data_IF_156208211129
#
_entry.id   IF_156208211129
#
_cell.length_a   1.000
_cell.length_b   1.000
_cell.length_c   1.000
_cell.angle_alpha   90.00
_cell.angle_beta   90.00
_cell.angle_gamma   90.00
#
_symmetry.space_group_name_H-M   'P 1'
#
loop_
_entity.id
_entity.type
_entity.pdbx_description
1 polymer ?
#
# COMPACT_ATOMS: atom_id res chain seq x y z
N UNK A 1 -20.02 -7.01 9.43
CA UNK A 1 -18.48 -6.77 9.95
C UNK A 1 -18.46 -6.03 11.45
N UNK A 2 -17.32 -6.99 12.36
CA UNK A 2 -17.77 -6.88 13.72
C UNK A 2 -16.86 -5.86 14.56
N UNK A 3 -17.56 -5.44 15.15
CA UNK A 3 -17.29 -3.47 16.21
C UNK A 3 -16.33 -4.58 17.05
N UNK A 4 -14.90 -4.29 17.48
CA UNK A 4 -13.77 -4.72 18.39
C UNK A 4 -13.90 -3.67 19.48
N UNK A 5 -14.12 -4.32 20.88
CA UNK A 5 -14.09 -3.79 22.07
C UNK A 5 -12.29 -2.52 22.01
N UNK A 6 -10.89 -3.42 21.34
CA UNK A 6 -10.04 -2.91 21.37
C UNK A 6 -9.57 -2.86 19.97
N UNK A 7 -8.70 -2.16 20.12
CA UNK A 7 -7.84 -1.64 18.55
C UNK A 7 -7.31 -2.90 17.99
N UNK A 8 -6.64 -3.56 19.22
CA UNK A 8 -5.23 -4.52 19.09
C UNK A 8 -5.79 -6.03 20.13
N UNK A 9 -5.01 -7.26 19.41
CA UNK A 9 -5.28 -8.55 19.68
C UNK A 9 -4.75 -8.53 21.57
N UNK A 10 -3.91 -8.00 21.64
CA UNK A 10 -3.01 -7.61 22.95
C UNK A 10 -3.93 -6.75 24.24
N UNK A 11 -4.28 -6.26 23.95
CA UNK A 11 -5.11 -5.29 25.03
C UNK A 11 -6.63 -6.18 25.17
N UNK A 12 -7.06 -7.08 24.10
CA UNK A 12 -7.55 -7.88 24.08
C UNK A 12 -7.91 -8.76 24.92
N UNK A 13 -6.12 -9.46 24.84
CA UNK A 13 -5.83 -10.60 25.92
C UNK A 13 -5.68 -9.99 27.08
N UNK A 14 -4.88 -8.64 27.81
CA UNK A 14 -5.00 -8.29 28.50
C UNK A 14 -6.30 -8.26 29.51
N UNK A 15 -7.40 -7.89 28.97
CA UNK A 15 -8.73 -7.33 29.69
C UNK A 15 -9.31 -8.89 29.71
N UNK A 16 -9.06 -9.73 28.86
CA UNK A 16 -9.15 -11.10 29.17
C UNK A 16 -8.72 -11.71 30.44
N UNK A 17 -7.07 -11.42 30.77
CA UNK A 17 -5.91 -11.88 31.79
C UNK A 17 -6.70 -10.66 32.95
N UNK A 18 -7.17 -9.86 33.00
CA UNK A 18 -7.91 -9.01 34.03
C UNK A 18 -9.07 -9.60 34.60
N UNK A 19 -9.87 -10.17 33.71
CA UNK A 19 -11.30 -10.28 34.32
C UNK A 19 -11.54 -11.96 35.25
N UNK A 20 -10.05 -12.59 34.52
CA UNK A 20 -9.91 -13.95 34.79
C UNK A 20 -8.85 -13.77 35.86
N UNK A 21 -7.73 -13.36 36.35
CA UNK A 21 -6.84 -12.90 37.29
C UNK A 21 -7.85 -12.38 39.12
N UNK A 22 -8.61 -11.83 38.38
CA UNK A 22 -9.69 -11.41 40.00
C UNK A 22 -10.22 -12.89 40.59
N UNK A 23 -10.42 -13.94 40.20
CA UNK A 23 -10.35 -15.64 40.95
C UNK A 23 -11.96 -15.51 40.20
N UNK A 24 -13.19 -15.98 41.23
CA UNK A 24 -14.48 -16.42 40.98
C UNK A 24 -15.09 -15.51 39.64
N UNK A 25 -15.40 -15.95 38.32
CA UNK A 25 -15.73 -15.33 37.80
C UNK A 25 -17.20 -15.70 37.64
N UNK A 26 -18.24 -14.65 37.64
CA UNK A 26 -19.65 -14.92 37.56
C UNK A 26 -19.73 -15.17 35.97
N UNK A 27 -21.15 -15.29 35.91
CA UNK A 27 -22.04 -16.24 34.45
C UNK A 27 -21.78 -14.92 33.72
N UNK A 28 -21.88 -13.46 34.31
CA UNK A 28 -21.91 -12.31 33.65
C UNK A 28 -20.39 -12.09 32.74
N UNK A 29 -19.11 -12.18 33.50
CA UNK A 29 -17.76 -11.89 33.00
C UNK A 29 -17.53 -13.27 32.37
N UNK A 30 -18.03 -14.24 32.33
CA UNK A 30 -17.75 -15.59 31.92
C UNK A 30 -17.83 -15.26 30.14
N UNK A 31 -19.25 -14.47 30.43
CA UNK A 31 -19.54 -13.89 28.62
C UNK A 31 -18.97 -13.42 28.03
N UNK A 32 -18.87 -12.28 29.15
CA UNK A 32 -17.15 -11.48 28.49
C UNK A 32 -16.38 -11.64 28.27
N UNK A 33 -15.71 -12.79 28.45
CA UNK A 33 -14.50 -13.31 27.95
C UNK A 33 -14.54 -13.68 26.81
N UNK A 34 -15.62 -14.76 26.75
CA UNK A 34 -16.17 -15.10 25.90
C UNK A 34 -15.98 -14.38 24.55
N UNK A 35 -16.67 -13.33 24.33
CA UNK A 35 -17.00 -11.97 23.58
C UNK A 35 -15.37 -11.71 23.35
N UNK A 36 -14.50 -11.42 24.15
CA UNK A 36 -13.44 -10.95 23.96
C UNK A 36 -12.51 -12.09 22.96
N UNK A 37 -12.51 -13.24 23.20
CA UNK A 37 -11.94 -14.12 22.53
C UNK A 37 -12.43 -14.21 20.89
N UNK A 38 -14.08 -14.08 20.70
CA UNK A 38 -14.42 -13.75 19.50
C UNK A 38 -13.23 -12.68 18.85
N UNK A 39 -13.77 -11.31 19.67
CA UNK A 39 -13.24 -9.98 19.05
C UNK A 39 -11.65 -10.53 18.35
N UNK A 40 -10.69 -10.94 20.00
CA UNK A 40 -9.77 -11.67 19.00
C UNK A 40 -9.51 -12.43 18.34
N UNK A 41 -10.48 -13.33 17.89
CA UNK A 41 -9.90 -14.06 16.56
C UNK A 41 -10.38 -13.65 15.33
N UNK A 42 -11.50 -12.74 15.47
CA UNK A 42 -11.49 -11.82 14.19
C UNK A 42 -10.72 -11.02 13.62
N UNK A 43 -9.73 -10.29 14.86
CA UNK A 43 -8.72 -9.60 14.31
C UNK A 43 -7.24 -10.46 13.95
N UNK A 44 -7.10 -11.49 13.83
CA UNK A 44 -6.28 -12.66 13.48
C UNK A 44 -6.92 -12.99 12.48
N UNK A 45 -8.05 -12.69 12.45
CA UNK A 45 -8.52 -13.54 10.85
C UNK A 45 -8.18 -12.18 10.08
N UNK A 46 -8.30 -11.03 10.28
CA UNK A 46 -8.49 -9.63 9.67
C UNK A 46 -6.95 -9.35 9.57
N UNK A 47 -5.48 -9.84 10.44
CA UNK A 47 -4.55 -10.29 10.00
C UNK A 47 -4.11 -11.09 8.91
N UNK A 48 -5.07 -12.44 8.68
CA UNK A 48 -4.48 -13.16 7.76
C UNK A 48 -4.54 -12.59 6.19
N UNK A 49 -6.20 -11.89 6.59
CA UNK A 49 -6.42 -11.37 4.98
C UNK A 49 -5.25 -10.23 4.26
N UNK A 50 -4.87 -9.50 5.96
CA UNK A 50 -3.70 -8.81 5.36
C UNK A 50 -2.82 -8.81 4.76
N UNK A 51 -2.17 -10.61 5.11
CA UNK A 51 -0.84 -11.45 4.94
C UNK A 51 -1.51 -11.82 3.08
N UNK A 52 -2.57 -12.07 2.97
CA UNK A 52 -3.36 -12.86 1.39
C UNK A 52 -2.65 -11.36 0.83
N UNK A 53 -3.49 -10.19 1.12
CA UNK A 53 -2.60 -8.94 0.50
C UNK A 53 -1.53 -8.84 -0.08
N UNK A 54 -0.82 -9.37 0.95
CA UNK A 54 0.98 -8.85 0.41
C UNK A 54 1.59 -10.36 -0.50
N UNK A 55 0.79 -11.18 -0.15
CA UNK A 55 0.85 -12.64 -1.19
C UNK A 55 0.57 -12.17 -2.33
N UNK A 56 -0.58 -11.50 -2.89
CA UNK A 56 -0.89 -11.41 -3.84
C UNK A 56 -0.05 -10.26 -4.78
N UNK A 57 0.57 -9.40 -4.01
CA UNK A 57 1.11 -8.19 -4.17
C UNK A 57 2.13 -8.55 -4.91
N UNK A 58 3.10 -9.77 -4.27
CA UNK A 58 4.42 -10.51 -4.69
C UNK A 58 3.97 -11.34 -6.47
N UNK A 59 3.14 -11.83 -6.19
CA UNK A 59 2.24 -12.54 -7.44
C UNK A 59 2.27 -11.98 -8.46
N UNK A 60 1.64 -10.58 -8.01
CA UNK A 60 1.29 -9.54 -9.42
C UNK A 60 2.82 -8.99 -10.01
N UNK A 61 3.59 -8.18 -8.63
CA UNK A 61 5.21 -8.32 -8.83
C UNK A 61 5.58 -9.01 -9.97
N UNK A 62 5.76 -10.54 -9.57
CA UNK A 62 6.05 -11.42 -10.76
C UNK A 62 5.45 -11.50 -12.02
N UNK A 63 4.35 -11.35 -12.09
CA UNK A 63 3.73 -11.22 -13.31
C UNK A 63 4.47 -10.20 -14.32
N UNK A 64 4.58 -8.82 -13.69
CA UNK A 64 4.97 -8.02 -13.84
C UNK A 64 6.29 -8.04 -14.64
N UNK A 65 7.61 -8.42 -13.85
CA UNK A 65 8.32 -9.03 -13.87
C UNK A 65 8.81 -9.73 -15.05
N UNK A 66 8.05 -11.11 -15.49
CA UNK A 66 8.07 -12.11 -16.13
C UNK A 66 7.85 -11.06 -17.70
N UNK A 67 6.66 -10.80 -17.45
CA UNK A 67 6.55 -9.64 -18.78
C UNK A 67 7.28 -8.51 -19.12
N UNK A 68 8.15 -7.61 -18.70
CA UNK A 68 9.78 -7.58 -18.50
C UNK A 68 11.11 -8.39 -19.20
N UNK A 69 11.10 -9.72 -18.52
CA UNK A 69 11.88 -10.15 -19.61
C UNK A 69 11.47 -10.73 -20.75
N UNK A 70 10.33 -10.38 -21.09
CA UNK A 70 10.05 -11.01 -22.92
C UNK A 70 10.15 -9.34 -23.58
N UNK A 71 10.60 -8.10 -22.81
CA UNK A 71 11.05 -7.02 -24.06
C UNK A 71 12.04 -6.93 -24.23
N UNK A 72 12.28 -7.12 -25.60
CA UNK A 72 13.85 -7.36 -26.29
C UNK A 72 13.28 -6.48 -28.00
N UNK A 73 15.05 -5.28 -27.60
CA UNK A 73 14.89 -4.18 -28.75
C UNK A 73 15.49 -5.54 -29.54
N UNK A 74 15.20 -5.42 -30.72
CA UNK A 74 15.47 -6.13 -32.07
C UNK A 74 16.70 -5.22 -32.80
N UNK A 75 17.70 -5.93 -33.60
CA UNK A 75 18.80 -5.32 -34.46
C UNK A 75 19.56 -3.98 -33.38
N UNK A 76 19.64 -4.21 -32.52
CA UNK A 76 20.67 -3.11 -31.55
C UNK A 76 21.97 -3.56 -32.30
N UNK A 77 22.45 -4.67 -31.72
CA UNK A 77 23.61 -5.30 -31.91
C UNK A 77 24.36 -4.97 -33.40
N UNK A 78 23.38 -4.80 -34.16
CA UNK A 78 23.61 -5.08 -35.81
C UNK A 78 24.29 -3.27 -36.03
N UNK A 79 23.93 -2.00 -35.01
CA UNK A 79 23.75 -0.77 -34.88
C UNK A 79 25.54 -0.22 -35.64
N UNK A 80 26.13 -0.86 -35.20
CA UNK A 80 27.60 -0.31 -34.99
C UNK A 80 27.91 -0.77 -36.48
N UNK A 81 27.74 -2.09 -36.98
CA UNK A 81 27.96 -2.62 -38.41
C UNK A 81 27.22 -1.87 -39.23
N UNK A 82 26.09 -1.92 -39.25
CA UNK A 82 25.17 -0.77 -40.30
C UNK A 82 25.83 0.84 -40.11
N UNK A 83 26.54 1.31 -38.88
CA UNK A 83 26.30 2.54 -39.02
C UNK A 83 28.25 2.38 -39.83
N UNK A 84 29.04 1.70 -39.78
CA UNK A 84 30.62 1.91 -40.24
C UNK A 84 30.00 1.23 -41.83
N UNK A 85 29.03 0.17 -42.13
CA UNK A 85 28.86 0.35 -43.61
C UNK A 85 28.08 1.95 -44.34
N UNK A 86 27.37 2.75 -43.50
CA UNK A 86 26.88 3.84 -43.94
C UNK A 86 27.91 4.81 -44.28
N UNK A 87 29.05 4.74 -43.46
CA UNK A 87 30.01 5.88 -43.31
C UNK A 87 31.13 5.59 -44.77
N UNK A 88 31.30 4.11 -45.14
CA UNK A 88 31.93 3.63 -46.27
C UNK A 88 30.91 3.88 -47.40
N UNK A 89 29.98 4.55 -47.68
CA UNK A 89 28.87 4.15 -48.78
C UNK A 89 29.28 5.73 -49.06
N UNK A 90 28.92 6.49 -47.81
CA UNK A 90 28.80 7.99 -48.10
C UNK A 90 29.75 8.30 -48.16
N UNK A 91 31.05 7.90 -48.58
CA UNK A 91 32.17 8.61 -48.79
C UNK A 91 32.41 7.86 -50.05
N UNK A 92 32.15 6.66 -50.53
CA UNK A 92 31.96 6.23 -51.66
C UNK A 92 31.18 7.76 -53.22
N UNK A 93 29.83 7.75 -52.20
CA UNK A 93 28.77 8.92 -52.96
C UNK A 93 29.15 9.84 -52.94
N UNK A 94 30.04 10.72 -52.03
CA UNK A 94 31.40 11.81 -52.07
C UNK A 94 32.40 12.26 -53.10
N UNK A 95 32.73 10.44 -53.55
CA UNK A 95 33.75 10.44 -54.70
C UNK A 95 33.05 10.45 -56.07
N UNK A 96 31.89 10.36 -55.68
CA UNK A 96 31.01 10.31 -57.18
C UNK A 96 31.15 8.78 -57.87
N UNK A 97 31.56 7.90 -56.87
CA UNK A 97 31.56 6.41 -57.23
C UNK A 97 30.30 5.42 -57.25
N UNK A 98 29.29 6.07 -56.87
CA UNK A 98 27.94 5.52 -56.46
C UNK A 98 26.88 5.90 -56.09
N UNK A 99 25.30 5.77 -56.75
CA UNK A 99 24.15 6.61 -56.27
C UNK A 99 23.89 6.26 -54.64
N UNK A 100 23.55 7.36 -54.29
CA UNK A 100 23.10 7.63 -52.66
C UNK A 100 22.21 6.70 -51.93
N UNK A 101 21.50 5.88 -52.86
CA UNK A 101 20.41 5.22 -52.36
C UNK A 101 20.51 3.76 -51.31
N UNK A 102 21.89 2.93 -51.51
CA UNK A 102 22.35 2.12 -50.52
C UNK A 102 22.67 3.24 -49.14
N UNK A 103 23.05 4.19 -48.81
CA UNK A 103 23.38 5.29 -48.01
C UNK A 103 22.51 5.39 -47.43
N UNK A 104 20.87 5.26 -48.43
CA UNK A 104 19.47 5.95 -47.81
C UNK A 104 19.15 4.54 -47.30
N UNK A 105 19.20 3.41 -47.47
CA UNK A 105 18.59 2.22 -46.91
C UNK A 105 19.46 2.59 -45.57
N UNK A 106 20.43 2.09 -45.53
CA UNK A 106 21.70 1.99 -44.83
C UNK A 106 20.68 2.85 -43.38
N UNK A 107 20.29 4.28 -44.02
CA UNK A 107 19.90 5.29 -42.47
C UNK A 107 18.76 4.91 -42.34
N UNK A 108 17.99 4.26 -43.11
CA UNK A 108 16.34 3.78 -42.92
C UNK A 108 16.54 2.66 -41.72
N UNK A 109 17.70 1.59 -42.05
CA UNK A 109 17.92 0.77 -41.15
C UNK A 109 17.82 0.89 -39.64
N UNK A 110 18.97 2.29 -39.61
CA UNK A 110 19.48 2.59 -37.96
C UNK A 110 18.22 3.24 -37.76
N UNK A 111 17.34 4.08 -38.81
CA UNK A 111 15.84 4.57 -37.93
C UNK A 111 15.05 3.64 -37.23
N UNK A 112 15.21 2.13 -38.30
CA UNK A 112 14.19 0.94 -37.81
C UNK A 112 14.89 0.78 -36.41
N UNK A 113 16.06 0.29 -36.41
CA UNK A 113 16.79 0.42 -34.86
C UNK A 113 16.44 1.01 -33.80
N UNK A 114 16.39 2.43 -34.07
CA UNK A 114 16.15 3.77 -32.78
C UNK A 114 14.48 3.46 -32.50
N UNK A 115 13.48 3.27 -33.38
CA UNK A 115 12.32 3.07 -33.40
C UNK A 115 12.29 1.88 -32.24
N UNK A 116 12.64 0.63 -32.59
CA UNK A 116 12.92 -0.44 -32.14
C UNK A 116 13.15 -0.28 -30.42
N UNK A 117 13.85 0.25 -30.44
CA UNK A 117 14.96 1.00 -28.80
C UNK A 117 13.78 1.64 -27.82
N UNK A 118 13.34 2.79 -29.04
CA UNK A 118 11.87 3.46 -28.15
C UNK A 118 11.00 2.82 -27.67
N UNK A 119 10.33 1.46 -28.70
CA UNK A 119 9.55 0.74 -28.66
C UNK A 119 9.70 -0.05 -26.95
N UNK A 120 10.91 -0.61 -26.97
CA UNK A 120 11.37 -1.45 -25.83
C UNK A 120 11.69 -0.42 -23.97
N UNK A 121 12.29 0.69 -24.59
CA UNK A 121 11.98 1.91 -23.52
C UNK A 121 10.84 2.20 -23.13
N UNK A 122 9.80 2.60 -24.06
CA UNK A 122 8.37 2.51 -23.53
C UNK A 122 7.91 1.34 -22.43
N UNK A 123 8.06 0.53 -23.52
CA UNK A 123 7.39 -0.97 -22.58
C UNK A 123 8.10 -0.74 -21.39
N UNK A 124 9.33 -1.11 -21.13
CA UNK A 124 9.91 -1.01 -19.53
C UNK A 124 9.30 0.40 -18.73
N UNK A 125 9.08 1.52 -18.94
CA UNK A 125 8.56 2.65 -18.42
C UNK A 125 7.25 2.30 -18.22
N UNK A 126 6.12 1.84 -18.65
CA UNK A 126 4.93 1.11 -18.23
C UNK A 126 5.29 0.29 -17.44
N UNK A 127 5.87 -0.66 -17.34
CA UNK A 127 5.95 -1.45 -16.02
C UNK A 127 6.67 -1.33 -15.28
N UNK A 128 7.41 -0.05 -15.00
CA UNK A 128 8.09 0.77 -13.92
C UNK A 128 6.85 1.28 -13.44
N UNK A 129 5.46 2.36 -14.02
CA UNK A 129 4.91 2.73 -13.80
C UNK A 129 3.79 1.74 -12.87
N UNK A 130 3.34 0.84 -13.30
CA UNK A 130 2.68 -0.42 -12.71
C UNK A 130 3.51 -0.91 -11.55
N UNK A 131 4.65 -0.75 -11.08
CA UNK A 131 5.04 -1.24 -9.73
C UNK A 131 4.82 -0.68 -8.89
N UNK A 132 5.14 1.32 -9.07
CA UNK A 132 4.54 2.12 -8.73
C UNK A 132 3.39 1.74 -8.18
N UNK A 133 2.41 1.77 -9.05
CA UNK A 133 1.10 1.62 -8.77
C UNK A 133 0.77 0.26 -8.09
N UNK A 134 1.05 -1.13 -7.77
CA UNK A 134 1.12 -1.94 -7.11
C UNK A 134 1.66 -1.47 -5.90
N UNK A 135 2.36 -1.19 -5.64
CA UNK A 135 3.47 -0.38 -4.27
C UNK A 135 2.24 0.76 -4.02
N UNK A 136 1.94 1.45 -4.18
CA UNK A 136 0.45 2.33 -3.76
C UNK A 136 -0.53 1.90 -3.66
N UNK A 137 -1.34 0.35 -4.23
CA UNK A 137 -1.90 -0.31 -3.32
C UNK A 137 -2.06 -0.77 -2.27
N UNK A 138 -0.43 -1.70 -2.10
CA UNK A 138 -0.36 -2.70 -0.97
C UNK A 138 0.02 -1.31 -0.05
N UNK A 139 0.39 -0.58 -0.22
CA UNK A 139 0.50 0.53 1.23
C UNK A 139 -0.57 1.34 1.22
N UNK A 140 -1.61 1.72 0.51
CA UNK A 140 -2.91 2.36 0.11
C UNK A 140 -2.60 3.68 0.92
N UNK A 141 -3.50 4.56 1.89
CA UNK A 141 -3.77 5.31 3.18
C UNK A 141 -2.83 5.40 4.18
N UNK A 142 -1.95 4.61 3.90
CA UNK A 142 -0.64 4.00 5.29
C UNK A 142 0.25 5.18 4.72
N UNK A 143 0.47 5.36 6.35
CA UNK A 143 1.66 6.12 6.21
C UNK A 143 3.27 5.32 6.61
N UNK A 144 4.24 5.48 5.43
CA UNK A 144 4.95 4.55 5.93
C UNK A 144 6.74 5.56 5.42
N UNK A 145 5.90 6.94 5.75
CA UNK A 145 7.30 7.74 5.82
C UNK A 145 8.45 7.73 6.76
N UNK A 146 8.38 7.22 8.07
CA UNK A 146 9.14 7.17 8.90
C UNK A 146 10.27 5.98 8.16
N UNK A 147 9.77 4.73 7.96
CA UNK A 147 10.36 3.84 7.34
C UNK A 147 10.98 4.08 5.95
N UNK A 148 10.47 4.71 4.82
CA UNK A 148 10.69 5.26 3.72
C UNK A 148 11.76 6.60 4.05
N UNK A 149 11.89 7.46 4.65
CA UNK A 149 12.73 8.55 5.29
C UNK A 149 14.43 7.60 5.62
N UNK A 150 13.99 7.06 6.67
CA UNK A 150 15.02 6.12 7.06
C UNK A 150 15.78 5.52 6.43
N UNK A 151 14.99 5.15 5.03
CA UNK A 151 16.01 3.99 3.76
C UNK A 151 16.49 4.59 2.84
N UNK A 152 15.34 5.86 2.40
CA UNK A 152 15.55 6.31 0.94
C UNK A 152 15.59 7.89 1.40
N UNK A 153 15.92 8.67 2.31
CA UNK A 153 15.61 9.98 2.75
C UNK A 153 15.05 10.69 2.46
N UNK A 154 13.59 10.65 2.06
CA UNK A 154 12.60 10.79 1.65
C UNK A 154 11.51 10.14 1.51
N UNK A 155 10.35 10.79 2.39
CA UNK A 155 8.71 10.02 1.97
C UNK A 155 8.31 9.61 0.23
N UNK A 156 7.53 8.20 0.03
CA UNK A 156 6.93 7.99 -0.85
C UNK A 156 5.53 8.74 -1.01
N UNK A 157 5.39 9.50 -1.83
CA UNK A 157 3.99 9.83 -1.73
C UNK A 157 2.96 8.88 -2.06
N UNK A 158 2.40 9.18 -0.69
CA UNK A 158 0.98 8.45 -1.17
C UNK A 158 -0.13 8.51 -1.76
N UNK A 159 -0.55 7.63 -2.74
CA UNK A 159 -1.14 7.72 -3.88
C UNK A 159 -2.68 8.63 -3.52
N UNK A 160 -3.09 8.48 -2.26
CA UNK A 160 -4.42 8.64 -1.46
C UNK A 160 -3.93 9.74 -0.62
N UNK A 161 -4.12 10.89 -1.01
CA UNK A 161 -3.72 12.27 0.29
C UNK A 161 -4.56 11.85 1.52
N UNK A 162 -4.09 11.83 2.64
CA UNK A 162 -4.79 11.69 4.05
C UNK A 162 -5.84 12.75 4.07
N UNK A 163 -5.18 14.36 3.23
CA UNK A 163 -6.21 15.20 3.85
C UNK A 163 -7.30 15.38 3.10
N UNK A 164 -7.38 15.01 1.81
CA UNK A 164 -8.44 14.33 1.35
C UNK A 164 -9.20 13.83 1.35
N UNK A 165 -8.93 12.61 1.94
CA UNK A 165 -9.82 11.39 2.49
C UNK A 165 -10.19 12.10 3.72
N UNK A 166 -9.45 12.73 4.86
CA UNK A 166 -10.05 13.15 6.20
C UNK A 166 -11.18 14.35 5.76
N UNK A 167 -10.78 15.08 5.21
CA UNK A 167 -12.39 16.26 4.23
C UNK A 167 -12.98 15.76 4.28
N UNK A 168 -13.02 14.66 3.23
CA UNK A 168 -14.43 13.87 3.08
C UNK A 168 -14.96 13.16 3.88
N UNK A 169 -14.52 12.99 4.84
CA UNK A 169 -15.02 12.30 6.14
C UNK A 169 -15.27 13.22 7.22
N UNK A 170 -15.12 14.18 7.38
CA UNK A 170 -15.51 15.47 8.05
C UNK A 170 -16.06 15.06 9.35
N UNK A 171 -17.58 15.47 9.01
CA UNK A 171 -18.46 14.75 9.29
C UNK A 171 -18.46 13.37 10.54
N UNK A 172 -17.66 12.52 10.35
CA UNK A 172 -17.65 11.27 10.78
C UNK A 172 -16.58 10.94 11.53
N UNK A 173 -15.50 12.19 11.47
CA UNK A 173 -14.23 11.96 12.58
C UNK A 173 -14.38 12.46 14.48
N UNK A 174 -13.80 11.34 14.96
CA UNK A 174 -14.25 11.40 16.56
C UNK A 174 -14.03 12.92 16.61
N UNK A 175 -14.34 13.33 17.75
CA UNK A 175 -14.11 14.68 18.69
C UNK A 175 -12.71 14.63 19.13
N UNK A 176 -12.41 15.61 19.61
CA UNK A 176 -10.97 16.14 20.03
C UNK A 176 -10.99 15.29 21.71
N UNK A 177 -10.01 14.76 22.34
CA UNK A 177 -8.62 14.55 21.59
C UNK A 177 -8.43 13.63 20.83
N UNK A 178 -9.59 12.82 20.68
CA UNK A 178 -9.29 11.52 20.16
C UNK A 178 -8.75 11.46 18.60
N UNK A 179 -9.32 12.40 17.84
CA UNK A 179 -9.49 12.62 16.72
C UNK A 179 -7.78 12.95 15.98
N UNK A 180 -7.06 13.77 16.70
CA UNK A 180 -6.04 13.80 16.67
C UNK A 180 -4.52 12.41 16.99
N UNK A 181 -5.64 11.96 18.10
CA UNK A 181 -4.01 10.69 18.72
C UNK A 181 -4.97 9.99 17.31
N UNK A 182 -5.96 9.88 16.75
CA UNK A 182 -6.40 8.72 15.74
C UNK A 182 -5.54 9.23 14.49
N UNK A 183 -5.41 10.70 13.97
CA UNK A 183 -4.20 10.76 12.79
C UNK A 183 -3.59 10.53 13.05
N UNK A 184 -2.22 10.66 14.18
CA UNK A 184 -0.83 10.29 14.58
C UNK A 184 -0.90 8.51 14.83
N UNK A 185 -2.15 7.73 14.71
CA UNK A 185 -1.89 6.27 14.46
C UNK A 185 -1.66 6.26 12.96
N UNK A 186 -2.92 6.93 12.07
CA UNK A 186 -2.95 6.84 10.91
C UNK A 186 -1.73 6.93 10.11
N UNK A 187 -0.97 7.96 10.58
CA UNK A 187 0.85 8.97 10.43
C UNK A 187 1.61 7.66 10.66
N UNK A 188 1.42 7.03 11.91
CA UNK A 188 2.28 5.60 11.78
C UNK A 188 2.08 4.61 11.43
N UNK A 189 1.14 4.28 10.67
CA UNK A 189 0.67 3.55 9.39
C UNK A 189 -0.02 2.39 10.37
N UNK A 190 -0.50 2.56 11.96
CA UNK A 190 -0.94 1.70 13.07
C UNK A 190 -2.43 1.72 12.74
N UNK A 191 -3.25 2.51 12.00
CA UNK A 191 -4.70 2.43 11.77
C UNK A 191 -4.69 3.30 10.02
N UNK A 192 -5.91 2.56 9.22
CA UNK A 192 -6.45 3.15 8.32
C UNK A 192 -7.95 3.16 7.98
N UNK A 193 -8.26 3.64 7.36
CA UNK A 193 -10.11 4.22 7.00
C UNK A 193 -10.12 3.38 6.25
N UNK A 194 -11.10 2.85 6.12
CA UNK A 194 -11.70 1.57 5.08
C UNK A 194 -12.51 2.83 3.89
N UNK A 195 -12.28 2.39 2.95
CA UNK A 195 -13.22 3.09 1.51
C UNK A 195 -15.10 3.15 1.90
N UNK A 196 -15.49 4.32 2.04
CA UNK A 196 -17.01 4.44 2.76
C UNK A 196 -17.92 3.63 2.17
N UNK A 197 -18.52 2.78 2.28
CA UNK A 197 -19.43 2.20 1.87
C UNK A 197 -20.68 2.92 1.85
N UNK A 198 -21.55 3.01 1.02
CA UNK A 198 -22.69 3.44 0.54
C UNK A 198 -23.96 3.38 1.97
N UNK A 199 -24.21 4.29 2.45
CA UNK A 199 -25.11 4.53 3.89
C UNK A 199 -24.68 3.34 4.85
N UNK A 200 -23.00 3.79 5.07
CA UNK A 200 -22.75 3.09 6.39
C UNK A 200 -21.34 4.28 7.12
N UNK A 201 -21.31 4.05 8.35
CA UNK A 201 -20.65 5.25 8.70
C UNK A 201 -18.86 4.22 8.52
N UNK A 202 -18.15 5.28 8.18
CA UNK A 202 -16.50 5.19 7.85
C UNK A 202 -15.87 4.35 9.02
N UNK A 203 -15.54 3.02 8.45
CA UNK A 203 -14.59 2.26 9.92
C UNK A 203 -12.94 2.60 9.79
N UNK A 204 -12.45 2.71 10.81
CA UNK A 204 -11.28 2.70 11.11
C UNK A 204 -10.85 1.01 11.16
N UNK A 205 -9.69 0.67 10.83
CA UNK A 205 -9.48 -0.55 11.06
C UNK A 205 -7.88 -0.02 11.23
N UNK A 206 -7.09 -1.10 12.68
CA UNK A 206 -5.91 -0.98 13.01
C UNK A 206 -5.66 -1.84 12.65
N UNK A 207 -3.82 -1.38 12.55
CA UNK A 207 -3.10 -2.99 12.41
C UNK A 207 -3.07 -4.40 12.99
N UNK A 208 -3.34 -4.14 13.90
CA UNK A 208 -3.90 -5.16 14.44
C UNK A 208 -5.27 -6.17 14.20
N UNK A 209 -5.47 -5.49 13.37
CA UNK A 209 -6.81 -6.03 12.91
C UNK A 209 -8.40 -5.63 13.80
N UNK A 210 -8.11 -5.08 14.93
CA UNK A 210 -9.46 -4.20 15.47
C UNK A 210 -10.09 -3.09 14.88
N UNK A 211 -11.24 -3.20 14.83
CA UNK A 211 -12.20 -2.40 14.11
C UNK A 211 -13.30 -1.71 14.67
N UNK A 212 -12.97 -0.17 14.60
CA UNK A 212 -14.06 0.81 15.41
C UNK A 212 -14.93 1.67 14.08
N UNK A 213 -15.91 2.10 14.68
CA UNK A 213 -16.79 3.12 13.44
C UNK A 213 -16.39 3.85 13.59
N UNK A 214 -15.85 5.18 12.72
CA UNK A 214 -14.94 6.42 12.64
C UNK A 214 -15.47 7.25 13.76
N UNK A 215 -16.94 7.59 13.94
CA UNK A 215 -17.57 8.49 15.09
C UNK A 215 -17.75 8.00 16.36
N UNK A 216 -17.35 7.07 16.35
CA UNK A 216 -17.36 6.15 17.83
C UNK A 216 -15.77 5.81 18.35
N UNK A 217 -14.79 5.92 17.76
CA UNK A 217 -13.40 5.56 18.13
C UNK A 217 -13.53 7.02 19.45
N UNK A 218 -12.20 6.29 20.42
CA UNK A 218 -12.29 6.96 21.49
C UNK A 218 -10.89 6.11 21.85
N UNK A 219 -9.86 7.57 22.64
CA UNK A 219 -8.82 7.15 22.68
C UNK A 219 -8.16 7.29 23.83
N UNK A 220 -7.93 6.35 24.91
CA UNK A 220 -7.94 6.32 26.51
C UNK A 220 -6.37 6.07 26.78
N UNK A 221 -5.53 7.48 27.20
CA UNK A 221 -4.21 7.80 28.22
C UNK A 221 -4.03 6.44 28.96
N UNK A 222 -5.27 6.04 29.81
CA UNK A 222 -4.92 5.21 31.15
C UNK A 222 -4.41 3.80 30.19
N UNK A 223 -5.25 3.08 29.21
CA UNK A 223 -4.67 2.19 28.39
C UNK A 223 -3.82 2.48 27.42
N UNK A 224 -3.78 3.02 27.23
CA UNK A 224 -2.77 3.70 25.88
C UNK A 224 -3.26 2.73 24.37
N UNK A 225 -4.85 3.13 24.09
CA UNK A 225 -5.06 2.43 23.62
C UNK A 225 -6.86 2.57 22.98
N UNK A 226 -7.05 2.12 21.40
CA UNK A 226 -8.81 3.03 21.35
C UNK A 226 -9.47 1.68 21.70
N UNK A 227 -10.67 2.19 21.87
CA UNK A 227 -11.90 1.91 21.97
C UNK A 227 -13.15 2.35 21.81
N UNK A 228 -14.18 1.64 21.30
CA UNK A 228 -15.44 2.68 20.94
C UNK A 228 -16.02 3.28 21.93
N UNK A 229 -16.99 4.25 21.83
CA UNK A 229 -17.48 5.13 22.56
C UNK A 229 -18.45 3.88 24.05
N UNK A 230 -19.44 3.61 23.22
CA UNK A 230 -20.61 2.66 23.58
C UNK A 230 -19.96 1.23 24.32
N UNK A 231 -18.86 1.59 24.56
CA UNK A 231 -18.23 -0.10 25.13
C UNK A 231 -16.70 0.15 25.61
N UNK A 232 -16.85 1.26 26.82
CA UNK A 232 -15.23 1.61 27.38
C UNK A 232 -14.55 0.71 28.39
N UNK A 233 -13.63 0.09 28.46
CA UNK A 233 -12.58 -0.96 29.43
C UNK A 233 -13.09 -0.78 30.64
N UNK A 234 -13.04 -2.11 31.64
CA UNK A 234 -13.36 -2.05 32.84
C UNK A 234 -12.08 -1.31 33.50
N UNK A 235 -11.22 -1.07 33.29
CA UNK A 235 -10.21 -0.31 33.38
C UNK A 235 -10.51 1.56 33.33
N UNK A 236 -11.41 1.71 32.34
CA UNK A 236 -11.65 3.32 32.52
C UNK A 236 -13.45 3.14 33.33
N UNK A 237 -13.60 2.24 33.40
CA UNK A 237 -15.11 2.58 34.41
C UNK A 237 -14.76 2.85 35.99
N UNK A 238 -13.85 2.01 36.52
CA UNK A 238 -13.47 1.92 37.47
C UNK A 238 -13.03 3.56 38.24
N UNK A 239 -14.06 4.54 37.87
CA UNK A 239 -13.66 5.96 38.68
C UNK A 239 -15.19 6.29 39.46
#
# INVERSE_FOLDING_TARGET
MRETRFSDVCGTVDEIRSILGRGRVGPEESVEVLNLLEDAMYMIGRMRLRLEEYERFREDLRSILRSMDRVKPVGVEEAPKIAAEFREEVSKVRLGKTSPEKAIDLAEKIRKIASNLEGALRAYKEKCIAIVELYGRIKGVRDWSKDEEKRLGTPLPTLMPLDEVLESLSEWLPPEPHRTKLIEFIKAGRAYIQPKKRRQPPVVQFEDGGSIPLHKVRYSEKIRNFYPADSPSTRERAS
#
